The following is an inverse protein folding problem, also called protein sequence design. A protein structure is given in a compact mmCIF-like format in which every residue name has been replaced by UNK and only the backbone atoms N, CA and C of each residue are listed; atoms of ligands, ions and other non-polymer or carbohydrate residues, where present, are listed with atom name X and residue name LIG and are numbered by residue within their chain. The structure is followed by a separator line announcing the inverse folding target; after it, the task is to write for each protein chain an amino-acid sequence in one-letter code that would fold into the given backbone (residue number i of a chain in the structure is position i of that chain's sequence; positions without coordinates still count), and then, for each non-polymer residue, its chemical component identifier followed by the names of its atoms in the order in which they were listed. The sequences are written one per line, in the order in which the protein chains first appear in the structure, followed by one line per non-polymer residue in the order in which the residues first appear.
data_IF_913921584543
#
_entry.id   IF_913921584543
#
_cell.length_a   1.000
_cell.length_b   1.000
_cell.length_c   1.000
_cell.angle_alpha   90.00
_cell.angle_beta   90.00
_cell.angle_gamma   90.00
#
_symmetry.space_group_name_H-M   'P 1'
#
loop_
_entity.id
_entity.type
_entity.pdbx_description
1 polymer ?
#
# COMPACT_ATOMS: atom_id res chain seq x y z
N UNK A 1 5.51 12.92 -13.04
CA UNK A 1 5.44 13.01 -12.11
C UNK A 1 4.43 14.33 -12.00
N UNK A 2 3.74 14.67 -11.16
CA UNK A 2 2.93 16.60 -11.27
C UNK A 2 2.86 16.89 -10.20
N UNK A 3 3.59 17.92 -9.43
CA UNK A 3 3.13 18.93 -8.45
C UNK A 3 2.82 20.42 -8.82
N UNK A 4 1.95 20.90 -8.21
CA UNK A 4 1.57 22.56 -7.77
C UNK A 4 1.63 23.72 -6.51
N UNK A 5 2.45 22.80 -5.88
CA UNK A 5 3.25 22.85 -4.15
C UNK A 5 4.32 24.11 -5.14
N UNK A 6 3.99 25.27 -4.08
CA UNK A 6 4.71 26.76 -5.01
C UNK A 6 5.83 27.22 -4.05
N UNK A 7 6.01 26.70 -2.59
CA UNK A 7 7.04 27.24 -1.70
C UNK A 7 7.20 25.79 -1.06
N UNK A 8 8.15 25.99 -0.13
CA UNK A 8 8.21 24.57 0.79
C UNK A 8 7.37 25.05 1.82
N UNK A 9 6.91 25.69 2.69
CA UNK A 9 5.48 26.36 3.33
C UNK A 9 4.21 25.86 2.93
N UNK A 10 4.39 25.87 1.47
CA UNK A 10 2.85 25.64 1.18
C UNK A 10 2.27 24.45 1.52
N UNK A 11 1.28 24.06 2.44
CA UNK A 11 0.87 23.30 2.86
C UNK A 11 -0.94 23.03 2.28
N UNK A 12 -1.13 23.71 0.61
CA UNK A 12 -2.41 23.54 -0.10
C UNK A 12 -1.73 23.28 -1.37
N UNK A 13 -1.37 21.97 -1.21
CA UNK A 13 -1.41 22.04 -3.33
C UNK A 13 -2.10 20.41 -3.25
N UNK A 14 -1.26 20.08 -4.48
CA UNK A 14 -1.54 18.51 -4.88
C UNK A 14 -0.70 18.10 -5.96
N UNK A 15 -0.64 16.83 -5.55
CA UNK A 15 0.60 15.71 -5.88
C UNK A 15 0.34 14.91 -6.87
N UNK A 16 0.65 14.39 -7.48
CA UNK A 16 0.19 13.27 -8.70
C UNK A 16 1.05 12.09 -9.46
N UNK A 17 1.48 11.26 -8.94
CA UNK A 17 2.44 10.45 -9.85
C UNK A 17 1.95 9.09 -10.45
N UNK A 18 2.55 8.86 -11.74
CA UNK A 18 2.06 7.75 -12.56
C UNK A 18 3.35 7.06 -12.82
N UNK A 19 3.24 5.65 -12.68
CA UNK A 19 4.75 4.90 -13.32
C UNK A 19 4.06 3.44 -13.67
N UNK A 20 4.84 3.11 -14.87
CA UNK A 20 5.00 1.95 -15.53
C UNK A 20 6.37 1.25 -15.19
N UNK A 21 6.04 0.50 -14.90
CA UNK A 21 7.41 -0.72 -15.05
C UNK A 21 6.86 -1.78 -15.99
N UNK A 22 7.57 -2.38 -16.97
CA UNK A 22 7.92 -3.64 -17.74
C UNK A 22 8.75 -3.91 -17.73
N UNK A 23 8.84 -5.54 -17.42
CA UNK A 23 10.06 -6.78 -17.72
C UNK A 23 9.99 -7.27 -19.08
N UNK A 24 11.21 -7.63 -19.61
CA UNK A 24 11.17 -8.61 -20.22
C UNK A 24 10.69 -8.39 -22.41
N UNK A 25 10.83 -7.34 -22.08
CA UNK A 25 10.33 -7.38 -23.59
C UNK A 25 11.74 -7.23 -24.24
N UNK A 26 12.46 -6.58 -24.24
CA UNK A 26 13.85 -6.62 -24.80
C UNK A 26 14.97 -8.50 -25.02
N UNK A 27 14.81 -8.19 -23.71
CA UNK A 27 15.54 -10.33 -23.50
C UNK A 27 14.62 -10.94 -24.15
N UNK A 28 13.58 -10.91 -23.82
CA UNK A 28 12.53 -12.22 -24.68
C UNK A 28 12.40 -11.83 -26.27
N UNK A 29 12.67 -10.52 -26.33
CA UNK A 29 13.09 -10.72 -28.14
C UNK A 29 14.12 -10.81 -28.45
N UNK A 30 15.48 -10.77 -28.13
CA UNK A 30 16.66 -11.35 -28.23
C UNK A 30 16.74 -12.71 -27.63
N UNK A 31 15.89 -13.30 -27.29
CA UNK A 31 16.02 -14.72 -26.85
C UNK A 31 15.51 -15.85 -27.55
N UNK A 32 15.85 -16.81 -28.56
CA UNK A 32 15.05 -17.83 -29.14
C UNK A 32 14.68 -18.75 -28.17
N UNK A 33 13.67 -19.21 -28.12
CA UNK A 33 13.07 -20.79 -27.62
C UNK A 33 13.90 -21.58 -27.92
N UNK A 34 14.77 -22.82 -27.46
CA UNK A 34 15.60 -23.48 -27.76
C UNK A 34 14.56 -25.36 -27.38
N UNK A 35 14.04 -26.29 -28.77
CA UNK A 35 13.48 -26.98 -28.04
C UNK A 35 14.91 -28.00 -27.74
N UNK A 36 14.31 -29.00 -25.85
CA UNK A 36 12.78 -28.71 -25.94
C UNK A 36 12.12 -27.74 -24.39
N UNK A 37 12.61 -26.64 -24.20
CA UNK A 37 12.53 -26.13 -23.53
C UNK A 37 10.91 -25.53 -23.53
N UNK A 38 10.26 -24.97 -23.02
CA UNK A 38 8.78 -24.58 -22.87
C UNK A 38 8.95 -23.06 -22.73
N UNK A 39 10.27 -22.35 -21.96
CA UNK A 39 10.10 -21.03 -21.34
C UNK A 39 11.45 -20.20 -22.11
N UNK A 40 11.32 -19.41 -22.42
CA UNK A 40 12.57 -18.46 -22.78
C UNK A 40 13.52 -18.06 -21.52
N UNK A 41 14.92 -18.03 -21.36
CA UNK A 41 15.83 -17.69 -20.60
C UNK A 41 17.17 -17.22 -20.91
N UNK A 42 17.45 -16.30 -20.22
CA UNK A 42 18.90 -15.29 -20.40
C UNK A 42 19.95 -16.31 -19.09
N UNK A 43 20.80 -16.57 -19.83
CA UNK A 43 21.97 -16.89 -18.33
C UNK A 43 21.33 -18.38 -18.03
N UNK A 44 20.74 -18.52 -18.49
CA UNK A 44 19.70 -19.95 -17.66
C UNK A 44 18.71 -19.38 -16.83
N UNK A 45 18.71 -17.95 -16.70
CA UNK A 45 17.35 -18.38 -15.59
C UNK A 45 15.95 -17.86 -16.42
N UNK A 46 15.33 -18.14 -16.31
CA UNK A 46 13.46 -17.54 -16.88
C UNK A 46 13.74 -16.15 -16.76
N UNK A 47 13.54 -15.74 -18.03
CA UNK A 47 12.90 -14.37 -18.01
C UNK A 47 11.75 -13.96 -17.60
N UNK A 48 11.43 -13.10 -16.12
CA UNK A 48 10.42 -12.41 -16.07
C UNK A 48 9.93 -11.42 -16.61
N UNK A 49 8.79 -11.70 -17.02
CA UNK A 49 8.08 -10.83 -17.69
C UNK A 49 6.32 -10.47 -16.97
N UNK A 50 6.33 -9.18 -17.05
CA UNK A 50 4.98 -8.61 -16.57
C UNK A 50 5.14 -7.45 -17.22
N UNK A 51 3.91 -6.35 -16.47
CA UNK A 51 3.73 -5.18 -16.64
C UNK A 51 3.36 -4.85 -15.50
N UNK A 52 3.87 -3.65 -14.77
CA UNK A 52 3.58 -3.13 -13.01
C UNK A 52 3.25 -1.53 -13.33
N UNK A 53 1.62 -1.38 -13.28
CA UNK A 53 1.36 0.39 -13.11
C UNK A 53 1.10 0.60 -11.79
N UNK A 54 1.03 1.63 -11.50
CA UNK A 54 0.64 2.51 -10.45
C UNK A 54 0.26 3.85 -10.42
N UNK A 55 -0.38 4.27 -9.91
CA UNK A 55 -0.71 5.75 -9.50
C UNK A 55 -0.83 6.15 -7.96
N UNK A 56 -0.32 7.08 -7.69
CA UNK A 56 -0.68 8.10 -6.32
C UNK A 56 -1.15 9.35 -6.80
N UNK A 57 -2.21 9.64 -5.68
CA UNK A 57 -3.01 10.83 -5.63
C UNK A 57 -2.88 11.79 -4.25
N UNK A 58 -1.90 12.30 -3.88
CA UNK A 58 -2.16 12.87 -2.75
C UNK A 58 -3.04 14.58 -2.52
N UNK A 59 -3.21 15.06 -1.95
CA UNK A 59 -4.26 16.39 -1.79
C UNK A 59 -3.74 17.18 -0.19
N UNK A 60 -3.07 18.27 -0.52
CA UNK A 60 -3.30 18.70 1.04
C UNK A 60 -4.29 20.08 0.68
N UNK A 61 -4.58 20.21 2.06
CA UNK A 61 -5.84 21.30 2.42
C UNK A 61 -4.88 21.82 3.81
N UNK A 62 -4.31 22.79 3.38
CA UNK A 62 -4.42 23.99 4.21
C UNK A 62 -5.34 24.91 5.29
N UNK A 63 -5.92 24.19 6.27
CA UNK A 63 -7.30 24.60 7.07
C UNK A 63 -6.82 25.82 7.34
N UNK A 64 -5.60 26.18 8.23
CA UNK A 64 -4.82 27.56 8.60
C UNK A 64 -3.63 27.18 8.62
N UNK A 65 -2.92 27.57 9.39
CA UNK A 65 -1.08 28.32 9.35
C UNK A 65 -0.80 26.92 10.58
N UNK A 66 -1.69 26.05 11.07
CA UNK A 66 -1.20 24.98 12.18
C UNK A 66 -1.99 23.50 11.56
N UNK A 67 -3.16 23.80 11.33
CA UNK A 67 -3.56 22.69 10.85
C UNK A 67 -3.46 22.34 9.12
N UNK A 68 -3.47 20.90 8.80
CA UNK A 68 -3.14 20.53 7.54
C UNK A 68 -4.07 19.29 7.23
N UNK A 69 -5.32 19.23 6.68
CA UNK A 69 -5.93 17.92 6.09
C UNK A 69 -4.89 17.44 5.18
N UNK A 70 -5.15 16.20 4.96
CA UNK A 70 -4.09 15.30 3.39
C UNK A 70 -5.01 14.23 3.59
N UNK A 71 -4.99 13.82 2.64
CA UNK A 71 -5.56 12.60 1.27
C UNK A 71 -4.46 12.09 0.44
N UNK A 72 -4.39 10.85 0.77
CA UNK A 72 -3.75 10.19 -0.57
C UNK A 72 -4.52 8.90 -0.71
N UNK A 73 -4.03 8.55 -2.11
CA UNK A 73 -5.01 7.70 -2.48
C UNK A 73 -3.62 6.91 -3.50
N UNK A 74 -3.70 5.49 -3.35
CA UNK A 74 -2.95 5.11 -4.58
C UNK A 74 -3.52 3.41 -4.99
N UNK A 75 -3.18 3.41 -6.02
CA UNK A 75 -3.95 2.02 -7.06
C UNK A 75 -3.08 1.35 -7.83
N UNK A 76 -2.55 0.25 -7.41
CA UNK A 76 -1.22 -0.13 -8.47
C UNK A 76 -1.86 -1.56 -8.94
N UNK A 77 -1.32 -1.98 -9.81
CA UNK A 77 -1.52 -3.56 -10.79
C UNK A 77 -0.82 -3.85 -11.42
N UNK A 78 -0.31 -5.33 -11.03
CA UNK A 78 0.89 -5.98 -11.81
C UNK A 78 0.69 -7.01 -12.24
N UNK A 79 0.87 -7.55 -13.79
CA UNK A 79 0.23 -8.14 -14.56
C UNK A 79 1.23 -8.97 -14.94
N UNK A 80 1.96 -10.44 -14.92
CA UNK A 80 2.55 -11.33 -15.89
C UNK A 80 1.86 -11.79 -16.95
N UNK A 81 2.88 -12.01 -17.74
CA UNK A 81 2.44 -12.31 -19.46
C UNK A 81 3.72 -13.00 -19.88
N UNK A 82 3.20 -14.01 -21.14
CA UNK A 82 4.41 -14.90 -21.82
C UNK A 82 4.46 -15.75 -20.57
N UNK A 83 6.13 -15.54 -21.05
CA UNK A 83 7.23 -16.14 -19.99
C UNK A 83 7.01 -16.47 -18.70
N UNK A 84 6.17 -15.84 -18.55
CA UNK A 84 5.49 -15.86 -16.46
C UNK A 84 4.18 -15.88 -16.29
N UNK A 85 3.80 -16.72 -15.31
CA UNK A 85 2.64 -16.78 -14.78
C UNK A 85 2.16 -16.52 -13.76
N UNK A 86 3.15 -15.68 -12.93
CA UNK A 86 3.20 -15.04 -11.69
C UNK A 86 4.34 -13.99 -11.65
N UNK A 87 3.66 -12.86 -10.70
CA UNK A 87 5.05 -11.81 -10.57
C UNK A 87 5.47 -12.24 -9.86
N UNK A 88 7.30 -11.67 -10.22
CA UNK A 88 7.95 -12.25 -9.03
C UNK A 88 8.10 -11.21 -7.60
N UNK A 89 8.05 -12.35 -6.38
CA UNK A 89 7.74 -11.42 -5.28
C UNK A 89 8.62 -10.22 -4.65
N UNK A 90 9.62 -9.77 -5.04
CA UNK A 90 10.81 -8.51 -5.33
C UNK A 90 9.72 -7.72 -5.89
N UNK A 91 8.26 -7.85 -6.81
CA UNK A 91 7.73 -6.76 -7.93
C UNK A 91 6.01 -6.86 -7.20
N UNK A 92 5.81 -7.39 -6.65
CA UNK A 92 3.94 -7.83 -5.90
C UNK A 92 3.90 -6.67 -4.74
N UNK A 93 2.87 -6.35 -4.50
CA UNK A 93 2.61 -5.39 -3.52
C UNK A 93 2.10 -6.14 -2.53
N UNK A 94 2.54 -5.48 -1.35
CA UNK A 94 2.31 -6.15 0.02
C UNK A 94 1.13 -4.89 0.93
N UNK A 95 0.55 -4.86 2.00
CA UNK A 95 -0.17 -4.28 2.41
C UNK A 95 0.28 -4.01 4.12
N UNK A 96 0.44 -3.02 4.97
CA UNK A 96 0.74 -2.38 5.85
C UNK A 96 2.09 -2.14 6.04
N UNK A 97 2.48 -1.58 7.51
CA UNK A 97 3.60 -0.99 7.41
C UNK A 97 3.23 0.93 8.07
N UNK A 98 4.49 1.43 7.94
CA UNK A 98 4.45 2.60 9.39
C UNK A 98 3.65 3.97 7.83
N UNK A 99 4.12 3.64 6.49
CA UNK A 99 3.93 4.66 5.63
C UNK A 99 2.13 4.57 4.96
N UNK A 100 1.62 3.55 5.27
CA UNK A 100 -0.07 3.11 4.37
C UNK A 100 -1.03 2.55 5.40
N UNK A 101 -0.64 1.39 5.91
CA UNK A 101 -1.89 0.89 6.69
C UNK A 101 -0.93 1.03 8.11
N UNK A 102 -1.16 1.82 9.32
CA UNK A 102 -0.38 1.82 10.37
C UNK A 102 -0.62 0.70 11.12
N UNK A 103 -1.75 0.32 10.88
CA UNK A 103 -2.71 -0.41 12.06
C UNK A 103 -2.12 -2.12 11.53
N UNK A 104 -1.56 -1.74 10.57
CA UNK A 104 -1.10 -3.42 10.01
C UNK A 104 0.64 -3.71 10.02
N UNK A 105 1.40 -4.61 10.56
CA UNK A 105 2.76 -4.46 10.42
C UNK A 105 3.13 -4.68 8.77
N UNK A 106 4.21 -3.94 7.87
CA UNK A 106 4.77 -4.90 6.64
C UNK A 106 4.66 -6.05 7.02
N UNK A 107 3.71 -5.91 5.69
CA UNK A 107 3.38 -7.66 4.70
C UNK A 107 1.96 -8.49 5.89
N UNK A 108 1.64 -7.68 6.52
CA UNK A 108 0.76 -8.65 7.40
C UNK A 108 -0.34 -8.92 7.06
N UNK A 109 -1.10 -7.92 6.43
CA UNK A 109 -2.24 -7.69 5.68
C UNK A 109 -2.11 -8.75 4.29
N UNK A 110 -3.31 -9.90 4.81
CA UNK A 110 -3.64 -10.77 3.95
C UNK A 110 -3.98 -10.06 2.63
N UNK A 111 -4.32 -11.18 1.42
CA UNK A 111 -5.10 -10.24 0.29
C UNK A 111 -6.73 -10.66 0.39
N UNK A 112 -7.08 -10.03 0.12
CA UNK A 112 -8.49 -10.08 0.05
C UNK A 112 -9.57 -10.40 1.35
N UNK A 113 -9.52 -11.03 1.85
CA UNK A 113 -10.58 -11.65 3.21
C UNK A 113 -9.37 -12.67 3.99
N UNK A 114 -8.18 -12.78 3.70
CA UNK A 114 -7.62 -13.96 4.00
C UNK A 114 -6.88 -13.30 5.68
N UNK A 115 -7.09 -14.46 6.68
CA UNK A 115 -5.77 -14.51 7.59
C UNK A 115 -5.31 -15.35 7.17
N UNK A 116 -4.11 -15.28 6.61
CA UNK A 116 -2.42 -15.77 6.21
C UNK A 116 -1.70 -16.03 7.60
N UNK A 117 -0.75 -17.47 7.53
CA UNK A 117 -0.16 -17.49 8.25
C UNK A 117 1.24 -17.26 7.57
N UNK A 118 1.36 -16.95 6.39
CA UNK A 118 2.68 -16.79 6.07
C UNK A 118 3.16 -15.63 6.74
N UNK A 119 4.68 -15.14 6.60
CA UNK A 119 5.51 -14.34 6.91
C UNK A 119 5.35 -12.67 6.05
N UNK A 120 5.14 -13.24 4.93
CA UNK A 120 4.75 -12.50 3.84
C UNK A 120 3.59 -12.07 2.67
N UNK A 121 2.58 -11.64 3.26
CA UNK A 121 1.51 -11.40 2.48
C UNK A 121 1.88 -10.47 1.01
N UNK A 122 1.57 -10.97 0.20
CA UNK A 122 1.31 -10.81 -1.56
C UNK A 122 0.52 -10.60 -2.21
N UNK A 123 -0.12 -9.85 -3.36
CA UNK A 123 -1.04 -9.46 -4.22
C UNK A 123 -0.49 -9.23 -5.18
N UNK A 124 -1.18 -8.67 -6.33
CA UNK A 124 -0.45 -8.15 -7.62
C UNK A 124 -1.58 -7.39 -8.04
N UNK A 125 -2.33 -6.77 -7.19
CA UNK A 125 -3.48 -5.89 -7.20
C UNK A 125 -3.45 -5.61 -5.61
N UNK A 126 -3.74 -3.83 -5.85
CA UNK A 126 -3.60 -2.89 -4.63
C UNK A 126 -4.13 -1.52 -4.41
N UNK A 127 -5.17 -1.16 -3.68
CA UNK A 127 -5.68 -0.40 -3.55
C UNK A 127 -5.59 0.40 -2.31
N UNK A 128 -4.88 1.69 -2.05
CA UNK A 128 -5.25 1.99 -0.31
C UNK A 128 -5.20 3.55 -0.49
N UNK A 129 -6.17 4.00 0.39
CA UNK A 129 -6.33 5.22 0.85
C UNK A 129 -6.51 5.86 2.44
N UNK A 130 -5.54 6.94 2.03
CA UNK A 130 -5.24 7.57 3.77
C UNK A 130 -6.17 9.04 3.41
N UNK A 131 -6.53 9.27 5.22
CA UNK A 131 -6.72 10.32 5.29
C UNK A 131 -6.26 10.66 6.70
N UNK A 132 -5.29 11.96 6.65
CA UNK A 132 -4.85 12.47 8.11
C UNK A 132 -4.88 13.79 8.52
N UNK A 133 -5.25 14.10 9.97
CA UNK A 133 -5.61 15.47 10.32
C UNK A 133 -4.31 15.78 11.13
N UNK A 134 -3.23 16.72 10.61
CA UNK A 134 -2.47 17.38 11.30
C UNK A 134 -2.78 18.42 12.34
N UNK A 135 -2.10 18.75 13.04
CA UNK A 135 -2.59 20.04 14.00
C UNK A 135 -1.55 20.16 15.15
N UNK A 136 -1.09 21.79 15.50
CA UNK A 136 -0.27 22.01 15.82
C UNK A 136 -0.70 21.94 17.40
N UNK A 137 -0.14 21.22 18.21
CA UNK A 137 -0.36 20.87 19.70
C UNK A 137 0.64 21.98 20.83
N UNK A 138 1.89 22.23 20.93
CA UNK A 138 2.62 23.41 21.29
C UNK A 138 3.96 23.19 21.10
N UNK A 139 4.87 24.35 20.73
CA UNK A 139 6.20 23.97 20.58
C UNK A 139 6.35 24.18 19.49
N UNK A 140 7.40 22.88 19.09
CA UNK A 140 7.72 22.02 17.89
C UNK A 140 7.19 20.57 18.09
N UNK A 141 6.20 20.82 19.05
CA UNK A 141 5.04 19.40 19.00
C UNK A 141 3.75 19.20 18.74
N UNK A 142 3.44 18.29 17.48
CA UNK A 142 2.29 18.54 16.60
C UNK A 142 1.62 17.27 16.73
N UNK A 143 0.64 16.97 16.65
CA UNK A 143 -0.61 15.89 16.61
C UNK A 143 -1.05 15.41 15.68
N UNK A 144 -1.40 14.45 15.31
CA UNK A 144 -1.91 13.47 13.93
C UNK A 144 -3.45 12.60 14.43
N UNK A 145 -4.60 12.78 13.58
CA UNK A 145 -5.24 11.87 13.82
C UNK A 145 -5.52 11.16 12.49
N UNK A 146 -5.63 9.55 12.19
CA UNK A 146 -6.08 9.82 10.32
C UNK A 146 -6.74 8.31 10.82
N UNK A 147 -6.76 7.96 9.43
CA UNK A 147 -7.49 6.84 9.02
C UNK A 147 -7.15 6.59 7.96
N UNK A 148 -6.95 4.68 7.91
CA UNK A 148 -6.08 4.66 6.36
C UNK A 148 -6.93 3.42 6.03
N UNK A 149 -7.07 3.23 4.93
CA UNK A 149 -7.85 2.23 4.40
C UNK A 149 -6.94 1.11 3.38
N UNK A 150 -7.20 -0.13 2.65
CA UNK A 150 -6.68 -0.68 1.56
C UNK A 150 -6.65 -2.07 2.05
N UNK A 151 -6.83 -2.87 1.04
CA UNK A 151 -6.12 -4.04 0.80
C UNK A 151 -5.14 -4.55 -0.62
N UNK A 152 -4.73 -5.97 -0.83
CA UNK A 152 -4.50 -6.42 -2.07
C UNK A 152 -5.02 -7.34 -2.46
N UNK A 153 -4.76 -8.08 -3.64
CA UNK A 153 -5.54 -9.04 -4.12
C UNK A 153 -4.82 -9.39 -5.61
N UNK A 154 -6.13 -10.81 -5.48
CA UNK A 154 -4.64 -11.46 -6.55
C UNK A 154 -6.10 -11.31 -7.76
N UNK A 155 -5.64 -10.34 -8.98
CA UNK A 155 -5.65 -10.40 -10.24
C UNK A 155 -5.22 -11.32 -11.02
N UNK A 156 -6.61 -12.79 -11.13
CA UNK A 156 -6.12 -13.79 -11.96
C UNK A 156 -7.21 -14.43 -11.97
N UNK A 157 -7.03 -15.53 -13.71
CA UNK A 157 -8.36 -16.40 -13.85
C UNK A 157 -7.80 -17.25 -13.33
N UNK A 158 -6.65 -17.77 -12.87
CA UNK A 158 -6.47 -19.48 -12.73
C UNK A 158 -7.14 -19.63 -11.38
N UNK A 159 -7.99 -21.00 -11.48
CA UNK A 159 -8.90 -21.34 -10.36
C UNK A 159 -8.01 -22.27 -9.18
N UNK A 160 -6.95 -22.51 -9.74
CA UNK A 160 -5.89 -22.74 -8.50
C UNK A 160 -5.79 -21.53 -7.17
N UNK A 161 -5.98 -20.46 -7.86
CA UNK A 161 -5.93 -19.77 -7.09
C UNK A 161 -7.05 -19.70 -5.79
N UNK A 162 -6.98 -19.66 -4.54
CA UNK A 162 -7.98 -19.23 -3.57
C UNK A 162 -8.83 -17.80 -4.02
N UNK A 163 -10.20 -17.86 -3.95
CA UNK A 163 -11.10 -16.96 -4.43
C UNK A 163 -11.47 -16.07 -3.34
N UNK A 164 -11.02 -16.43 -2.14
CA UNK A 164 -10.98 -15.56 -1.34
C UNK A 164 -9.83 -14.20 -1.30
N UNK A 165 -8.29 -15.01 -2.38
CA UNK A 165 -7.64 -13.58 -2.36
C UNK A 165 -8.32 -12.67 -3.66
N UNK A 166 -8.97 -13.06 -4.40
CA UNK A 166 -8.87 -12.71 -5.84
C UNK A 166 -9.79 -11.93 -5.68
N UNK A 167 -9.45 -10.41 -6.76
CA UNK A 167 -10.07 -9.50 -6.69
C UNK A 167 -11.36 -9.75 -8.08
N UNK A 168 -12.75 -9.54 -7.59
CA UNK A 168 -13.70 -9.74 -8.34
C UNK A 168 -14.79 -8.44 -8.62
N UNK A 169 -14.02 -7.34 -8.91
CA UNK A 169 -14.90 -6.06 -9.07
C UNK A 169 -15.36 -5.54 -7.25
N UNK A 170 -16.45 -4.59 -7.85
CA UNK A 170 -16.84 -3.81 -6.87
C UNK A 170 -17.18 -4.79 -5.75
N UNK A 171 -17.70 -6.07 -5.55
CA UNK A 171 -17.67 -6.74 -4.60
C UNK A 171 -16.29 -6.82 -3.47
N UNK A 172 -15.61 -6.71 -4.19
CA UNK A 172 -14.11 -7.24 -3.50
C UNK A 172 -14.20 -6.21 -2.57
N UNK A 173 -14.78 -4.90 -3.12
CA UNK A 173 -14.38 -3.48 -1.96
C UNK A 173 -14.51 -3.49 -0.65
N UNK A 174 -15.72 -4.45 -0.43
CA UNK A 174 -16.22 -4.82 0.91
C UNK A 174 -14.93 -5.41 1.95
N UNK A 175 -13.94 -6.23 1.55
CA UNK A 175 -12.61 -6.68 1.84
C UNK A 175 -11.62 -5.68 2.38
N UNK A 176 -11.95 -4.37 2.14
CA UNK A 176 -10.71 -3.42 2.88
C UNK A 176 -10.68 -3.19 3.85
N UNK A 177 -9.67 -3.64 4.52
CA UNK A 177 -9.06 -3.56 5.37
C UNK A 177 -8.63 -1.68 6.00
N UNK A 178 -9.66 -1.25 7.37
CA UNK A 178 -9.45 -0.43 8.00
C UNK A 178 -8.85 0.26 8.98
N UNK A 179 -8.24 0.79 9.22
CA UNK A 179 -7.16 1.27 10.42
C UNK A 179 -7.29 2.94 10.90
N UNK A 180 -7.61 3.47 12.19
CA UNK A 180 -7.75 4.70 12.51
C UNK A 180 -6.37 4.55 13.66
N UNK A 181 -5.99 5.71 13.76
CA UNK A 181 -5.36 6.04 14.99
C UNK A 181 -4.97 7.26 15.35
N UNK A 182 -3.78 7.44 16.06
CA UNK A 182 -3.15 8.97 16.26
C UNK A 182 -1.90 8.95 16.32
N UNK A 183 -1.49 9.87 16.21
CA UNK A 183 0.15 10.07 15.84
C UNK A 183 1.19 11.58 17.09
N UNK A 184 1.91 11.28 17.33
CA UNK A 184 2.74 12.34 17.96
C UNK A 184 3.78 12.81 17.43
N UNK A 185 4.34 14.26 16.91
CA UNK A 185 5.17 14.82 15.89
C UNK A 185 6.28 15.77 16.76
N UNK A 186 7.71 15.54 16.42
CA UNK A 186 8.40 16.57 16.91
C UNK A 186 9.33 16.74 15.87
N UNK A 187 9.34 18.82 15.50
CA UNK A 187 9.32 18.76 14.07
C UNK A 187 10.91 20.34 14.67
N UNK A 188 11.76 18.89 14.09
CA UNK A 188 13.70 19.51 14.26
C UNK A 188 13.90 20.28 13.42
N UNK A 189 13.01 21.83 12.37
CA UNK A 189 13.21 21.72 11.14
C UNK A 189 13.77 21.24 10.07
N UNK A 190 14.30 20.61 10.03
CA UNK A 190 15.37 19.91 8.90
C UNK A 190 14.84 18.14 9.19
N UNK A 191 13.67 17.74 9.84
CA UNK A 191 12.99 16.17 9.59
C UNK A 191 12.15 16.78 11.06
N UNK A 192 10.86 15.65 10.70
CA UNK A 192 9.83 15.55 11.50
C UNK A 192 10.08 14.20 11.74
N UNK A 193 10.28 14.07 13.25
CA UNK A 193 10.06 12.71 14.18
C UNK A 193 9.04 12.24 14.26
N UNK A 194 8.37 10.69 14.13
CA UNK A 194 7.16 10.74 14.36
C UNK A 194 6.88 9.19 15.09
N UNK A 195 5.71 9.60 15.74
CA UNK A 195 5.27 8.45 17.01
C UNK A 195 3.94 7.89 16.13
N UNK A 196 3.23 6.79 15.73
CA UNK A 196 2.01 6.65 15.33
C UNK A 196 1.48 5.49 15.99
N UNK A 197 0.54 5.14 16.75
CA UNK A 197 -0.30 4.48 17.44
C UNK A 197 -1.33 3.77 16.33
N UNK A 198 -1.58 2.84 15.49
CA UNK A 198 -2.77 2.49 14.74
C UNK A 198 -3.32 1.30 15.41
N UNK A 199 -4.50 1.52 15.19
CA UNK A 199 -6.02 0.49 15.80
C UNK A 199 -6.44 -0.24 14.71
N UNK A 200 -6.58 -1.64 14.96
CA UNK A 200 -7.56 -2.28 13.88
C UNK A 200 -8.82 -2.08 13.75
N UNK A 201 -9.12 -1.19 13.26
CA UNK A 201 -10.74 -0.85 13.40
C UNK A 201 -11.83 -1.76 12.55
N UNK A 202 -11.49 -1.94 11.04
CA UNK A 202 -12.39 -3.23 10.55
C UNK A 202 -11.18 -4.25 10.02
N UNK A 203 -11.25 -5.24 10.43
CA UNK A 203 -10.01 -6.57 9.93
C UNK A 203 -11.10 -7.42 8.93
N UNK A 204 -10.91 -7.62 7.64
CA UNK A 204 -11.84 -8.29 6.82
C UNK A 204 -11.52 -9.81 6.70
N UNK A 205 -10.74 -10.14 7.33
CA UNK A 205 -10.62 -11.49 7.58
C UNK A 205 -11.36 -12.25 8.73
N UNK A 206 -11.52 -11.38 9.74
CA UNK A 206 -12.61 -12.12 10.66
C UNK A 206 -13.90 -12.67 10.21
N UNK A 207 -14.32 -13.33 10.73
CA UNK A 207 -16.01 -13.53 11.13
C UNK A 207 -16.96 -13.18 10.88
N UNK A 208 -18.00 -13.49 10.41
CA UNK A 208 -19.23 -12.05 9.73
C UNK A 208 -19.26 -11.94 11.43
N UNK A 209 -20.09 -10.65 11.84
CA UNK A 209 -20.49 -9.61 12.84
C UNK A 209 -19.41 -9.41 13.70
N UNK A 210 -18.00 -9.88 13.78
CA UNK A 210 -16.49 -10.30 14.51
C UNK A 210 -15.79 -8.84 13.66
N UNK A 211 -16.05 -7.93 12.69
CA UNK A 211 -14.79 -7.33 11.75
C UNK A 211 -14.75 -5.99 12.40
N UNK A 212 -15.60 -5.82 13.00
CA UNK A 212 -15.25 -4.05 13.52
C UNK A 212 -15.22 -4.57 14.67
N UNK A 213 -13.75 -3.61 15.30
CA UNK A 213 -13.59 -2.98 16.26
C UNK A 213 -13.21 -4.46 17.70
N UNK A 214 -12.79 -5.62 16.58
CA UNK A 214 -12.65 -6.74 17.92
C UNK A 214 -11.17 -6.82 18.20
N UNK A 215 -9.95 -6.43 17.54
CA UNK A 215 -8.87 -5.71 18.07
C UNK A 215 -8.57 -4.39 18.70
N UNK A 216 -9.41 -3.74 18.75
CA UNK A 216 -8.98 -2.21 18.96
C UNK A 216 -9.17 -2.47 20.01
N UNK A 217 -7.95 -1.96 20.85
CA UNK A 217 -7.54 -2.09 22.18
C UNK A 217 -5.22 -1.71 22.06
N UNK A 218 -5.19 -1.52 22.88
CA UNK A 218 -3.54 -1.43 23.12
C UNK A 218 -2.58 -2.31 23.26
N UNK A 219 -3.42 -3.88 23.25
CA UNK A 219 -2.32 -4.94 23.37
C UNK A 219 -1.75 -5.03 22.24
N UNK A 220 -3.19 -5.11 21.41
CA UNK A 220 -3.19 -4.99 19.37
C UNK A 220 -2.76 -3.80 18.66
N UNK A 221 -2.66 -2.88 19.33
CA UNK A 221 -2.21 -1.64 18.84
C UNK A 221 -0.87 -2.02 18.01
N UNK A 222 -0.26 -1.40 16.93
CA UNK A 222 0.90 -1.08 16.01
C UNK A 222 1.26 0.26 16.53
N UNK A 223 2.85 0.22 17.18
CA UNK A 223 3.30 1.09 17.76
C UNK A 223 4.36 1.12 16.29
N UNK A 224 4.56 2.78 15.52
CA UNK A 224 5.35 3.07 14.40
C UNK A 224 6.27 4.12 15.06
N UNK A 225 7.57 3.92 14.66
CA UNK A 225 8.34 4.89 14.78
C UNK A 225 8.55 5.59 13.02
N UNK A 226 8.97 6.62 13.13
CA UNK A 226 9.62 6.78 11.65
C UNK A 226 10.15 8.37 11.60
N UNK A 227 10.58 8.85 10.29
CA UNK A 227 11.18 9.96 9.98
C UNK A 227 10.24 10.64 8.77
N UNK A 228 9.99 12.01 8.68
CA UNK A 228 9.73 12.29 8.00
C UNK A 228 7.98 12.40 7.94
N UNK A 229 7.02 12.93 7.22
CA UNK A 229 5.43 12.52 6.82
C UNK A 229 5.16 10.87 6.59
N UNK A 230 4.19 10.27 6.73
CA UNK A 230 4.03 8.91 6.36
C UNK A 230 3.54 9.04 4.76
N UNK A 231 3.46 10.19 4.26
CA UNK A 231 3.04 10.96 3.19
C UNK A 231 2.91 11.89 2.20
#
# INVERSE_FOLDING_TARGET
TYQNKEDFNDNNFSYFRANIVSSGLLSSALTKIKPPKTSKELFKLPIAQFIKTQVEYKKYWGIDHKNTLVFRSFAGLALAYGNSTAIPFSRSYFAGGSNELRAWRAYELGPGKTQSNLEFNVGNFKLVGNIEYRFKIFNSFNGALFLDAGNIWNVSTNSFIDDNTKFKGFSSLKDIAVGSGFGLRYDFNFLVFRFDMGFKTYEPYLLQGKKWFTNYNFSHAVYNIGINYPF
#
